data_IF_947772964207
#
_entry.id   IF_947772964207
#
_cell.length_a   1.000
_cell.length_b   1.000
_cell.length_c   1.000
_cell.angle_alpha   90.00
_cell.angle_beta   90.00
_cell.angle_gamma   90.00
#
_symmetry.space_group_name_H-M   'P 1'
#
loop_
_entity.id
_entity.type
_entity.pdbx_description
1 polymer ?
#
# COMPACT_ATOMS: atom_id res chain seq x y z
N UNK A 1 9.28 9.36 7.01
CA UNK A 1 9.63 7.73 6.92
C UNK A 1 10.61 8.32 5.62
N UNK A 2 11.24 6.97 4.95
CA UNK A 2 11.45 6.74 4.14
C UNK A 2 10.69 6.71 2.85
N UNK A 3 10.08 7.89 2.24
CA UNK A 3 8.76 7.86 1.39
C UNK A 3 9.54 7.78 -0.20
N UNK A 4 10.33 8.13 -0.67
CA UNK A 4 10.80 7.79 -1.42
C UNK A 4 11.53 6.31 -1.71
N UNK A 5 11.98 6.19 -1.06
CA UNK A 5 12.26 4.63 -0.68
C UNK A 5 11.12 3.33 -1.33
N UNK A 6 9.89 3.87 -0.44
CA UNK A 6 8.78 3.19 -0.52
C UNK A 6 8.46 3.64 -2.24
N UNK A 7 8.12 4.60 -2.73
CA UNK A 7 7.65 4.91 -3.91
C UNK A 7 8.49 3.95 -4.72
N UNK A 8 9.58 4.35 -4.64
CA UNK A 8 10.58 2.99 -5.59
C UNK A 8 10.61 2.01 -5.63
N UNK A 9 10.27 1.47 -4.46
CA UNK A 9 10.07 -0.09 -4.24
C UNK A 9 8.64 -0.65 -4.99
N UNK A 10 7.50 -0.05 -5.18
CA UNK A 10 6.44 -0.06 -5.38
C UNK A 10 6.39 -0.11 -6.81
N UNK A 11 6.91 1.40 -7.23
CA UNK A 11 7.02 1.60 -9.12
C UNK A 11 8.21 0.49 -9.68
N UNK A 12 9.07 -0.08 -9.13
CA UNK A 12 9.67 -0.93 -9.47
C UNK A 12 8.90 -2.47 -9.83
N UNK A 13 8.12 -2.79 -9.10
CA UNK A 13 7.21 -3.83 -9.19
C UNK A 13 5.95 -3.67 -9.73
N UNK A 14 5.60 -2.55 -9.99
CA UNK A 14 4.64 -1.77 -11.06
C UNK A 14 4.81 -2.05 -12.66
N UNK A 15 6.12 -1.56 -12.85
CA UNK A 15 6.52 -1.62 -14.50
C UNK A 15 7.09 -3.22 -14.48
N UNK A 16 7.47 -3.77 -13.26
CA UNK A 16 7.96 -5.46 -13.88
C UNK A 16 6.53 -6.22 -14.00
N UNK A 17 5.42 -5.82 -13.91
CA UNK A 17 4.29 -6.44 -13.59
C UNK A 17 3.47 -6.38 -14.98
N UNK A 18 4.45 -5.88 -16.06
CA UNK A 18 4.07 -5.59 -17.50
C UNK A 18 2.76 -5.58 -18.18
N UNK A 19 1.96 -4.57 -16.85
CA UNK A 19 0.58 -4.15 -17.24
C UNK A 19 -0.43 -4.84 -16.41
N UNK A 20 -0.14 -5.31 -15.50
CA UNK A 20 -1.34 -6.41 -14.88
C UNK A 20 -1.61 -6.09 -13.61
N UNK A 21 -2.68 -6.14 -13.09
CA UNK A 21 -3.06 -5.21 -12.30
C UNK A 21 -2.14 -5.84 -10.24
N UNK A 22 -1.77 -4.73 -10.03
CA UNK A 22 -1.11 -4.49 -8.82
C UNK A 22 -1.79 -3.94 -7.61
N UNK A 23 -1.79 -4.56 -6.72
CA UNK A 23 -2.73 -4.58 -5.02
C UNK A 23 -1.21 -4.59 -4.10
N UNK A 24 -1.16 -3.02 -3.64
CA UNK A 24 -0.14 -2.91 -2.66
C UNK A 24 -0.95 -3.44 -0.86
N UNK A 25 -0.92 -3.73 -0.21
CA UNK A 25 -0.97 -4.54 1.26
C UNK A 25 -0.09 -3.11 2.27
N UNK A 26 -0.92 -2.35 2.42
CA UNK A 26 -0.43 -1.20 3.06
C UNK A 26 -0.17 -2.22 4.73
N UNK A 27 -1.13 -3.45 5.44
CA UNK A 27 -0.87 -3.91 6.30
C UNK A 27 -1.41 -2.74 7.93
N UNK A 28 -2.60 -2.41 8.19
CA UNK A 28 -3.25 -0.97 8.40
C UNK A 28 -2.92 -1.37 9.61
N UNK A 29 -3.34 -2.70 9.89
CA UNK A 29 -3.44 -2.90 11.93
C UNK A 29 -1.83 -1.96 12.43
N UNK A 30 -0.63 -1.79 11.64
CA UNK A 30 0.75 -1.34 12.24
C UNK A 30 0.66 0.09 11.57
N UNK A 31 -0.18 0.82 11.32
CA UNK A 31 0.18 2.34 11.12
C UNK A 31 -0.98 2.88 11.30
N UNK A 32 -0.62 4.75 11.68
CA UNK A 32 -1.37 5.50 11.93
C UNK A 32 -2.40 5.81 11.01
N UNK A 33 -3.39 6.60 11.38
CA UNK A 33 -4.44 7.23 9.93
C UNK A 33 -3.43 7.71 9.25
N UNK A 34 -2.24 9.01 9.49
CA UNK A 34 -1.67 9.57 9.01
C UNK A 34 -0.85 8.93 8.01
N UNK A 35 -0.29 7.67 8.44
CA UNK A 35 0.43 6.79 7.58
C UNK A 35 -0.12 6.26 6.72
N UNK A 36 -1.39 5.60 6.65
CA UNK A 36 -2.67 4.83 6.42
C UNK A 36 -2.61 5.87 4.37
N UNK A 37 -2.70 7.16 4.77
CA UNK A 37 -2.94 7.72 4.06
C UNK A 37 -2.24 8.54 3.09
N UNK A 38 -0.83 8.76 3.90
CA UNK A 38 0.25 8.44 3.15
C UNK A 38 1.05 7.38 2.57
N UNK A 39 0.84 6.01 2.89
CA UNK A 39 0.87 4.81 1.77
C UNK A 39 0.17 4.54 1.17
N UNK A 40 -1.12 5.29 0.71
CA UNK A 40 -1.88 5.10 -0.11
C UNK A 40 -2.00 6.17 -1.17
N UNK A 41 -1.56 7.47 -0.64
CA UNK A 41 -0.75 8.25 -1.73
C UNK A 41 0.61 7.69 -2.46
N UNK A 42 1.28 7.47 -1.57
CA UNK A 42 2.51 6.73 -2.34
C UNK A 42 1.81 5.78 -3.35
N UNK A 43 1.13 4.68 -3.04
CA UNK A 43 0.54 3.28 -3.70
C UNK A 43 0.12 4.26 -5.00
N UNK A 44 -0.73 5.06 -5.31
CA UNK A 44 -1.31 5.52 -6.33
C UNK A 44 -0.32 6.27 -7.20
N UNK A 45 0.42 7.16 -6.86
CA UNK A 45 1.36 7.94 -7.25
C UNK A 45 2.55 6.80 -8.21
N UNK A 46 3.13 5.70 -7.38
CA UNK A 46 3.97 4.57 -8.16
C UNK A 46 2.95 3.66 -9.08
N UNK A 47 1.88 4.43 -8.90
CA UNK A 47 0.88 2.90 -10.09
C UNK A 47 0.62 2.35 -10.22
N UNK A 48 0.45 1.67 -8.72
CA UNK A 48 -0.37 0.54 -8.29
C UNK A 48 -2.15 1.18 -8.45
N UNK A 49 -2.45 -0.20 -8.42
CA UNK A 49 -4.08 -0.39 -9.02
C UNK A 49 -4.86 -0.49 -8.11
N UNK A 50 -4.71 -0.84 -6.88
CA UNK A 50 -5.47 -0.61 -5.58
C UNK A 50 -4.49 -0.84 -4.71
N UNK A 51 -4.78 -0.33 -3.34
CA UNK A 51 -4.52 -0.76 -2.19
C UNK A 51 -5.16 -1.50 -1.04
N UNK A 52 -4.98 -2.30 -0.65
CA UNK A 52 -5.45 -3.74 0.11
C UNK A 52 -4.73 -3.47 1.80
N UNK A 53 -6.19 -3.70 2.49
CA UNK A 53 -5.91 -2.85 3.92
C UNK A 53 -4.45 -4.11 4.75
N UNK A 54 -5.11 -5.25 4.45
CA UNK A 54 -4.16 -6.07 5.42
C UNK A 54 -3.94 -7.52 4.75
N UNK A 55 -2.54 -8.41 5.19
CA UNK A 55 -2.28 -9.35 4.59
C UNK A 55 -3.08 -11.09 5.38
N UNK A 56 -3.79 -10.62 6.46
CA UNK A 56 -4.49 -11.54 7.67
C UNK A 56 -3.68 -12.07 8.31
N UNK A 57 -2.37 -11.93 8.52
CA UNK A 57 -0.82 -12.45 9.42
C UNK A 57 -0.50 -11.86 10.49
N UNK A 58 -0.94 -10.83 10.97
CA UNK A 58 -0.82 -9.52 11.96
C UNK A 58 -1.88 -9.31 12.79
N UNK A 59 -1.76 -8.72 13.58
CA UNK A 59 -3.15 -8.31 14.77
C UNK A 59 -4.14 -7.22 14.57
N UNK A 60 -4.63 -7.43 13.26
CA UNK A 60 -5.85 -6.97 12.83
C UNK A 60 -5.91 -7.21 11.57
N UNK A 61 -7.45 -6.94 10.69
CA UNK A 61 -7.53 -7.34 9.76
C UNK A 61 -8.44 -5.47 8.94
N UNK A 62 -9.43 -5.85 8.03
CA UNK A 62 -9.97 -4.70 7.64
C UNK A 62 -11.34 -4.25 8.55
N UNK A 63 -11.07 -3.23 8.43
CA UNK A 63 -12.21 -2.62 9.11
C UNK A 63 -12.91 -1.29 8.00
N UNK A 64 -14.50 -1.12 8.92
CA UNK A 64 -15.12 -0.23 8.50
C UNK A 64 -14.78 0.96 7.77
N UNK A 65 -13.74 1.33 8.95
CA UNK A 65 -13.15 2.88 9.42
C UNK A 65 -11.92 3.17 8.06
N UNK A 66 -11.54 2.34 7.61
CA UNK A 66 -10.16 2.30 7.52
C UNK A 66 -10.49 1.57 5.51
N UNK A 67 -11.95 1.43 5.25
CA UNK A 67 -12.15 1.27 3.57
C UNK A 67 -12.92 2.60 2.89
#
# INVERSE_FOLDING_TARGET
GLYQEVHRDIAAVVDASGGRLVKVIIETALLTDEEKKTACKIAVEAGANFVKTSTGFSRGGATVEDV
#
